data_IF_302704203300
#
_entry.id   IF_302704203300
#
_cell.length_a   1.000
_cell.length_b   1.000
_cell.length_c   1.000
_cell.angle_alpha   90.00
_cell.angle_beta   90.00
_cell.angle_gamma   90.00
#
_symmetry.space_group_name_H-M   'P 1'
#
loop_
_entity.id
_entity.type
_entity.pdbx_description
1 polymer ?
#
# COMPACT_ATOMS: atom_id res chain seq x y z
N UNK A 1 7.42 -17.48 -19.09
CA UNK A 1 7.85 -17.16 -20.89
C UNK A 1 6.97 -16.85 -21.34
N UNK A 2 6.05 -17.72 -21.08
CA UNK A 2 4.95 -18.14 -22.54
C UNK A 2 4.05 -17.06 -22.43
N UNK A 3 3.80 -16.08 -21.37
CA UNK A 3 3.07 -14.95 -21.59
C UNK A 3 3.70 -13.55 -22.47
N UNK A 4 5.03 -13.20 -22.19
CA UNK A 4 6.06 -12.29 -22.41
C UNK A 4 5.61 -12.18 -23.83
N UNK A 5 5.57 -12.95 -24.73
CA UNK A 5 5.70 -13.28 -26.07
C UNK A 5 4.37 -12.99 -26.77
N UNK A 6 2.99 -12.75 -25.75
CA UNK A 6 1.42 -12.75 -26.48
C UNK A 6 1.48 -11.72 -27.08
N UNK A 7 1.52 -11.44 -28.55
CA UNK A 7 1.11 -10.08 -29.04
C UNK A 7 -0.27 -9.74 -28.96
N UNK A 8 -0.61 -8.96 -28.77
CA UNK A 8 -2.08 -7.99 -28.30
C UNK A 8 -2.69 -8.18 -26.64
N UNK A 9 -1.86 -8.68 -25.72
CA UNK A 9 -2.08 -8.60 -24.14
C UNK A 9 -1.30 -7.49 -23.81
N UNK A 10 -1.41 -6.18 -23.02
CA UNK A 10 -0.77 -5.56 -22.21
C UNK A 10 -0.16 -6.31 -21.01
N UNK A 11 0.57 -6.71 -21.06
CA UNK A 11 1.47 -7.26 -19.65
C UNK A 11 2.39 -6.51 -18.78
N UNK A 12 2.93 -6.54 -17.59
CA UNK A 12 3.41 -5.99 -16.45
C UNK A 12 3.48 -6.83 -15.42
N UNK A 13 4.98 -6.94 -15.12
CA UNK A 13 5.81 -7.80 -13.77
C UNK A 13 5.96 -6.82 -12.84
N UNK A 14 5.50 -6.99 -11.95
CA UNK A 14 5.38 -6.01 -10.53
C UNK A 14 5.92 -6.79 -9.51
N UNK A 15 6.94 -6.14 -8.51
CA UNK A 15 7.46 -6.85 -7.19
C UNK A 15 6.20 -6.46 -6.31
N UNK A 16 6.28 -7.92 -6.02
CA UNK A 16 4.78 -8.20 -4.82
C UNK A 16 5.25 -7.34 -3.27
N UNK A 17 4.59 -6.72 -3.30
CA UNK A 17 4.33 -5.84 -2.17
C UNK A 17 4.13 -6.53 -0.90
N UNK A 18 4.52 -6.14 0.56
CA UNK A 18 4.12 -7.41 1.46
C UNK A 18 2.97 -7.08 2.15
N UNK A 19 1.91 -6.24 1.23
CA UNK A 19 0.64 -6.27 1.73
C UNK A 19 0.21 -5.77 3.50
N UNK A 20 0.76 -4.57 3.86
CA UNK A 20 1.04 -4.24 5.36
C UNK A 20 1.43 -5.18 6.05
N UNK A 21 2.59 -5.96 5.72
CA UNK A 21 3.20 -6.80 6.73
C UNK A 21 2.26 -8.32 6.92
N UNK A 22 1.76 -8.60 5.75
CA UNK A 22 0.38 -9.56 5.65
C UNK A 22 1.45 -10.65 5.40
N UNK A 23 2.43 -10.35 4.28
CA UNK A 23 3.15 -11.34 3.16
C UNK A 23 4.36 -11.03 3.82
N UNK A 24 5.23 -12.04 4.47
CA UNK A 24 6.73 -12.20 4.71
C UNK A 24 7.46 -12.33 3.55
N UNK A 25 7.40 -11.35 2.75
CA UNK A 25 8.69 -10.96 1.59
C UNK A 25 10.26 -11.73 1.93
N UNK A 26 10.86 -11.80 1.16
CA UNK A 26 12.31 -12.47 0.85
C UNK A 26 13.05 -11.52 1.37
N UNK A 27 13.05 -10.61 1.29
CA UNK A 27 13.97 -9.13 1.68
C UNK A 27 13.77 -8.63 3.21
N UNK A 28 14.65 -8.49 3.63
CA UNK A 28 14.79 -8.24 5.00
C UNK A 28 14.81 -6.24 5.14
N UNK A 29 14.33 -6.24 5.42
CA UNK A 29 15.05 -4.34 5.47
C UNK A 29 14.89 -3.62 6.93
N UNK A 30 15.93 -3.07 6.89
CA UNK A 30 16.27 -2.12 8.27
C UNK A 30 15.03 -1.12 8.29
N UNK A 31 14.37 -1.80 9.87
CA UNK A 31 13.53 -0.33 10.34
C UNK A 31 13.98 1.09 10.41
N UNK A 32 15.40 1.15 10.52
CA UNK A 32 16.17 2.73 10.77
C UNK A 32 15.95 3.23 9.27
N UNK A 33 15.64 2.63 8.18
CA UNK A 33 15.54 3.37 6.47
C UNK A 33 14.20 3.72 5.84
N UNK A 34 12.94 3.45 7.15
CA UNK A 34 11.51 3.93 6.89
C UNK A 34 11.75 5.48 6.83
N UNK A 35 11.17 5.73 6.36
CA UNK A 35 10.64 7.35 5.58
C UNK A 35 9.62 7.89 5.49
N UNK A 36 8.58 7.66 5.91
CA UNK A 36 7.46 7.52 5.86
C UNK A 36 6.32 7.11 4.44
N UNK A 37 5.08 7.33 4.27
CA UNK A 37 4.31 7.04 3.48
C UNK A 37 3.52 8.55 3.12
N UNK A 38 3.36 8.79 2.41
CA UNK A 38 2.44 9.97 1.76
C UNK A 38 0.99 9.82 1.75
N UNK A 39 0.37 8.28 1.35
CA UNK A 39 -0.63 7.79 1.51
C UNK A 39 -1.96 8.80 2.54
N UNK A 40 -1.51 8.85 3.89
CA UNK A 40 -2.62 9.28 4.95
C UNK A 40 -2.97 10.97 4.63
N UNK A 41 -1.78 11.58 3.42
CA UNK A 41 -1.92 13.54 3.58
C UNK A 41 -2.45 13.37 1.87
N UNK A 42 -3.18 12.15 1.41
CA UNK A 42 -3.63 12.55 -0.12
C UNK A 42 -4.75 12.64 0.07
N UNK A 43 -5.36 13.61 -0.79
CA UNK A 43 -7.01 13.84 -0.94
C UNK A 43 -7.53 12.70 -1.31
N UNK A 44 -7.72 11.68 -0.81
CA UNK A 44 -8.76 10.75 -0.93
C UNK A 44 -8.65 9.60 0.11
N UNK A 45 -9.81 8.78 -0.20
CA UNK A 45 -10.70 7.84 0.75
C UNK A 45 -10.29 6.60 0.24
N UNK A 46 -10.02 5.50 0.75
CA UNK A 46 -10.08 4.21 0.48
C UNK A 46 -11.32 3.75 1.18
N UNK A 47 -12.56 3.30 0.75
CA UNK A 47 -13.64 2.77 0.72
C UNK A 47 -13.61 1.09 0.52
N UNK A 48 -14.32 0.58 1.31
CA UNK A 48 -14.25 -1.26 1.41
C UNK A 48 -16.33 -1.52 1.29
N UNK A 49 -16.57 -1.50 0.18
CA UNK A 49 -17.94 -1.96 -0.04
C UNK A 49 -18.44 -3.09 0.80
N UNK A 50 -17.61 -4.16 1.32
CA UNK A 50 -17.85 -5.52 2.11
C UNK A 50 -18.29 -5.08 3.32
N UNK A 51 -17.92 -4.23 4.02
CA UNK A 51 -18.02 -3.72 5.42
C UNK A 51 -17.37 -4.51 6.52
N UNK A 52 -17.51 -4.12 7.52
CA UNK A 52 -17.20 -5.19 8.79
C UNK A 52 -18.78 -5.47 9.60
N UNK A 53 -19.15 -6.53 9.63
CA UNK A 53 -20.44 -6.93 10.27
C UNK A 53 -21.92 -5.83 9.75
N UNK A 54 -22.43 -4.80 10.49
CA UNK A 54 -23.64 -4.20 10.06
C UNK A 54 -23.52 -3.40 8.83
N UNK A 55 -22.00 -2.66 9.26
CA UNK A 55 -21.74 -1.61 8.26
C UNK A 55 -21.09 -1.61 7.03
N UNK A 56 -21.74 -0.61 6.28
CA UNK A 56 -21.15 -1.06 4.86
C UNK A 56 -20.68 0.23 4.75
N UNK A 57 -19.51 0.46 3.58
CA UNK A 57 -18.83 1.54 3.48
C UNK A 57 -17.93 2.00 4.57
N UNK A 58 -16.88 1.20 4.79
CA UNK A 58 -15.98 0.98 5.68
C UNK A 58 -14.79 1.73 5.17
N UNK A 59 -14.68 2.81 5.73
CA UNK A 59 -13.29 3.39 5.86
C UNK A 59 -12.18 3.32 6.23
N UNK A 60 -11.11 2.87 5.45
CA UNK A 60 -10.02 2.33 5.74
C UNK A 60 -8.36 3.07 5.48
N UNK A 61 -7.19 2.85 6.40
CA UNK A 61 -6.40 4.09 6.24
C UNK A 61 -5.63 3.97 4.79
N UNK A 62 -5.60 2.67 4.68
CA UNK A 62 -4.92 2.09 2.80
C UNK A 62 -5.47 0.79 1.89
N UNK A 63 -5.23 0.83 0.65
CA UNK A 63 -5.45 -0.05 0.34
C UNK A 63 -4.60 -1.45 0.10
N UNK A 64 -3.25 -1.29 0.83
CA UNK A 64 -2.38 -2.32 1.32
C UNK A 64 -2.65 -3.13 2.59
N UNK A 65 -3.70 -2.60 3.14
CA UNK A 65 -4.44 -3.51 4.41
C UNK A 65 -5.42 -4.05 3.51
N UNK A 66 -4.86 -5.98 3.79
CA UNK A 66 -5.82 -7.15 3.49
C UNK A 66 -7.08 -7.50 4.62
N UNK A 67 -8.18 -7.64 3.83
CA UNK A 67 -8.74 -8.30 5.16
C UNK A 67 -9.87 -7.08 5.94
N UNK A 68 -10.52 -8.05 7.03
CA UNK A 68 -11.41 -6.24 7.81
C UNK A 68 -10.56 -6.71 8.83
N UNK A 69 -9.68 -5.90 8.63
CA UNK A 69 -8.72 -5.68 9.92
C UNK A 69 -9.40 -4.13 10.57
N UNK A 70 -10.14 -4.45 11.76
CA UNK A 70 -10.89 -3.50 12.54
C UNK A 70 -10.23 -1.75 13.04
N UNK A 71 -9.00 -2.60 13.21
CA UNK A 71 -8.12 -1.36 13.68
C UNK A 71 -7.65 -0.80 12.48
N UNK A 72 -7.75 -0.67 11.17
CA UNK A 72 -7.05 -0.17 9.96
C UNK A 72 -8.88 0.66 9.88
N UNK A 73 -9.89 0.88 10.32
CA UNK A 73 -11.02 1.23 9.78
C UNK A 73 -10.70 2.53 11.00
N UNK A 74 -11.43 3.47 9.96
CA UNK A 74 -10.66 5.07 10.00
C UNK A 74 -12.37 5.42 10.57
N UNK A 75 -13.48 5.21 9.65
CA UNK A 75 -15.19 5.66 10.04
C UNK A 75 -15.95 4.42 8.69
N UNK A 76 -16.82 5.07 9.23
CA UNK A 76 -18.36 4.36 8.32
C UNK A 76 -19.03 5.26 7.63
N UNK A 77 -19.07 5.21 6.29
CA UNK A 77 -19.70 6.63 5.30
C UNK A 77 -21.34 6.11 6.10
N UNK A 78 -22.16 4.64 6.71
CA UNK A 78 -23.15 4.95 6.82
C UNK A 78 -23.55 5.62 7.75
N UNK A 79 -23.12 5.89 8.99
CA UNK A 79 -23.54 7.10 10.25
C UNK A 79 -22.32 8.42 9.60
N UNK A 80 -21.37 8.29 8.37
CA UNK A 80 -20.37 9.76 8.66
C UNK A 80 -20.92 9.98 7.30
N UNK A 81 -19.73 11.63 7.11
CA UNK A 81 -19.85 12.28 5.97
C UNK A 81 -18.52 11.61 5.67
N UNK A 82 -18.04 11.89 4.79
CA UNK A 82 -16.57 11.81 3.67
C UNK A 82 -15.88 12.77 4.74
N UNK A 83 -16.08 14.26 4.67
CA UNK A 83 -15.39 15.06 5.48
C UNK A 83 -14.81 14.52 6.96
N UNK A 84 -16.22 14.52 7.90
CA UNK A 84 -15.98 14.10 9.06
C UNK A 84 -15.40 12.79 9.50
N UNK A 85 -14.86 11.75 8.01
CA UNK A 85 -13.78 10.97 8.69
C UNK A 85 -13.03 11.62 8.36
N UNK A 86 -12.34 12.11 7.08
CA UNK A 86 -11.15 12.44 6.76
C UNK A 86 -10.90 13.37 7.94
N UNK A 87 -11.30 14.49 8.43
CA UNK A 87 -10.99 15.83 9.07
C UNK A 87 -11.43 14.67 10.52
N UNK A 88 -11.67 13.21 10.94
CA UNK A 88 -12.07 12.60 11.94
C UNK A 88 -10.65 12.14 13.43
N UNK A 89 -10.64 11.80 14.06
CA UNK A 89 -9.56 12.10 15.24
C UNK A 89 -8.52 10.84 14.87
N UNK A 90 -9.33 9.64 13.81
CA UNK A 90 -8.44 8.28 13.83
C UNK A 90 -7.76 9.01 12.62
N UNK A 91 -8.07 9.78 11.63
CA UNK A 91 -7.14 9.76 10.67
C UNK A 91 -6.21 11.26 10.60
N UNK A 92 -6.94 12.15 11.95
CA UNK A 92 -5.76 13.05 12.20
C UNK A 92 -4.67 11.89 13.30
N UNK A 93 -4.74 11.26 14.13
CA UNK A 93 -3.69 10.36 14.69
C UNK A 93 -2.73 9.71 13.51
N UNK A 94 -3.73 9.13 12.76
CA UNK A 94 -2.61 8.64 11.59
C UNK A 94 -1.30 9.26 11.23
N UNK A 95 -2.20 10.68 10.34
CA UNK A 95 -1.11 11.56 10.29
C UNK A 95 -0.08 11.90 11.35
N UNK A 96 -0.34 12.13 12.27
CA UNK A 96 0.77 12.81 13.39
C UNK A 96 1.67 11.82 13.69
N UNK A 97 0.89 10.04 13.68
CA UNK A 97 1.79 9.09 13.68
C UNK A 97 3.04 9.13 12.86
N UNK A 98 2.63 9.88 11.50
CA UNK A 98 3.65 9.09 10.24
C UNK A 98 4.78 10.89 10.14
N UNK A 99 3.99 11.57 10.65
CA UNK A 99 4.59 13.47 11.02
C UNK A 99 5.48 12.66 12.33
N UNK A 100 5.41 12.25 13.25
CA UNK A 100 6.57 11.81 14.36
C UNK A 100 7.17 10.87 13.96
N UNK A 101 7.10 9.77 12.94
CA UNK A 101 7.98 8.83 11.92
C UNK A 101 7.41 7.40 13.69
N UNK A 102 6.27 7.46 14.23
CA UNK A 102 5.97 6.54 15.10
C UNK A 102 5.00 5.49 14.05
N UNK A 103 5.95 4.53 13.34
CA UNK A 103 5.02 3.97 12.60
C UNK A 103 4.86 2.30 12.86
N UNK A 104 5.83 2.13 14.37
CA UNK A 104 5.44 0.77 15.39
C UNK A 104 4.19 1.23 15.96
N UNK A 105 3.75 1.77 16.29
CA UNK A 105 2.28 2.39 17.16
C UNK A 105 1.48 2.32 16.00
N UNK A 106 1.65 1.70 15.06
CA UNK A 106 0.68 1.93 13.30
C UNK A 106 0.48 0.03 13.66
N UNK A 107 -0.33 -0.42 13.89
CA UNK A 107 -0.53 -2.18 13.21
C UNK A 107 -0.54 -2.22 11.96
N UNK A 108 -0.75 -1.73 11.34
CA UNK A 108 -1.07 -2.39 9.58
C UNK A 108 0.04 -1.10 8.64
N UNK A 109 1.08 -0.23 9.72
CA UNK A 109 2.07 0.29 8.91
C UNK A 109 3.47 -0.35 9.31
N UNK A 110 3.95 -0.71 11.02
CA UNK A 110 4.68 -1.28 11.49
C UNK A 110 5.72 -1.94 10.40
N UNK A 111 5.31 -2.54 9.72
CA UNK A 111 5.77 -4.10 8.85
C UNK A 111 5.72 -3.24 7.39
N UNK A 112 4.96 -2.29 6.95
CA UNK A 112 4.58 -2.30 5.74
C UNK A 112 6.11 -2.03 4.89
N UNK A 113 5.92 -1.82 3.87
CA UNK A 113 7.37 -2.44 2.83
C UNK A 113 7.07 -0.82 1.87
N UNK A 114 5.88 0.07 1.94
CA UNK A 114 5.21 1.05 1.62
C UNK A 114 6.01 2.51 2.26
N UNK A 115 6.49 2.02 3.46
CA UNK A 115 7.73 2.93 4.26
C UNK A 115 9.20 3.13 3.97
N UNK A 116 9.47 2.49 3.11
CA UNK A 116 10.68 2.49 2.58
C UNK A 116 10.97 2.96 1.12
N UNK A 117 12.15 3.59 0.83
CA UNK A 117 11.99 3.87 -0.38
C UNK A 117 12.33 2.53 -1.47
N UNK A 118 10.73 2.47 -2.51
CA UNK A 118 10.72 1.63 -2.91
C UNK A 118 11.44 2.08 -4.08
N UNK A 119 12.58 1.34 -4.82
CA UNK A 119 12.40 1.54 -6.27
C UNK A 119 12.06 0.93 -6.96
N UNK A 120 11.46 1.42 -8.26
CA UNK A 120 10.40 0.93 -9.31
C UNK A 120 9.55 -0.49 -8.84
N UNK A 121 8.63 -0.46 -8.47
CA UNK A 121 8.03 -1.76 -8.74
C UNK A 121 7.49 -2.46 -9.62
N UNK A 122 8.16 -1.89 -10.30
CA UNK A 122 7.75 -2.18 -11.86
C UNK A 122 8.84 -2.79 -12.79
N UNK A 123 8.89 -4.62 -12.96
CA UNK A 123 10.04 -4.89 -12.89
C UNK A 123 10.04 -5.30 -14.80
N UNK A 124 9.28 -4.95 -15.45
CA UNK A 124 8.82 -5.56 -16.88
C UNK A 124 7.80 -5.27 -17.66
N UNK A 125 7.49 -4.68 -18.20
CA UNK A 125 5.91 -4.24 -19.70
C UNK A 125 6.50 -4.60 -21.27
N UNK A 126 5.72 -5.27 -21.48
CA UNK A 126 5.73 -5.14 -23.19
C UNK A 126 4.59 -3.95 -23.82
N UNK A 127 4.90 -2.82 -23.24
CA UNK A 127 3.52 -1.69 -23.06
C UNK A 127 4.15 -0.44 -23.88
N UNK A 128 4.78 -0.38 -25.41
CA UNK A 128 5.46 0.50 -25.70
C UNK A 128 5.28 2.00 -25.96
N UNK A 129 4.34 2.42 -24.66
CA UNK A 129 3.77 4.13 -24.26
C UNK A 129 4.47 4.34 -23.00
N UNK A 130 5.19 2.83 -22.20
CA UNK A 130 5.56 3.22 -20.84
C UNK A 130 7.21 3.41 -20.71
N UNK A 131 7.06 4.27 -20.35
CA UNK A 131 9.35 4.66 -20.18
C UNK A 131 9.61 4.11 -18.90
N UNK A 132 9.92 2.52 -19.53
CA UNK A 132 10.61 1.97 -18.55
C UNK A 132 11.89 2.34 -17.99
N UNK A 133 12.18 2.79 -16.80
CA UNK A 133 13.74 3.00 -15.95
C UNK A 133 13.82 1.41 -15.09
N UNK A 134 14.61 1.02 -15.88
CA UNK A 134 15.28 -0.52 -15.68
C UNK A 134 15.50 -0.38 -14.28
N UNK A 135 14.57 -1.51 -13.23
CA UNK A 135 14.77 -1.27 -11.77
C UNK A 135 16.31 -1.67 -11.36
N UNK A 136 17.04 -1.21 -10.43
CA UNK A 136 17.97 -1.78 -9.99
C UNK A 136 17.86 -2.90 -9.02
N UNK A 137 16.77 -3.69 -8.81
CA UNK A 137 15.76 -4.91 -8.12
C UNK A 137 16.86 -6.28 -9.19
N UNK A 138 16.68 -5.83 -10.76
CA UNK A 138 17.05 -6.46 -11.88
C UNK A 138 18.33 -7.23 -11.65
N UNK A 139 19.19 -6.29 -11.11
CA UNK A 139 20.82 -6.49 -11.01
C UNK A 139 21.04 -7.35 -10.05
N UNK A 140 20.10 -7.18 -9.03
CA UNK A 140 20.34 -8.04 -7.51
C UNK A 140 19.05 -9.30 -7.97
N UNK A 141 18.51 -9.80 -8.78
CA UNK A 141 17.65 -11.16 -8.51
C UNK A 141 18.60 -11.67 -9.75
N UNK A 142 19.14 -12.55 -8.70
CA UNK A 142 20.25 -13.81 -9.56
C UNK A 142 18.48 -15.00 -10.53
N UNK A 143 17.89 -14.71 -11.47
CA UNK A 143 17.29 -15.05 -11.98
C UNK A 143 17.63 -16.26 -12.37
N UNK A 144 17.86 -17.12 -11.99
CA UNK A 144 18.06 -18.39 -12.33
C UNK A 144 16.91 -19.37 -13.30
#
# INVERSE_FOLDING_TARGET
KNWIDYTGIDAEIWLMHNWSGTYKGKYGRNKDDRRGCGRPFQPMLQVRAGGLGKHQGAVVACCMVLGNDASATLGHLDDQTIDEVYNGEKYQELRKAHEEERFDDIPYCKDCDQLYHVPESLVWTNMKNRKYKQSKVLDTLEIQ
#
